data_IF_617147262098
#
_entry.id   IF_617147262098
#
_cell.length_a   1.000
_cell.length_b   1.000
_cell.length_c   1.000
_cell.angle_alpha   90.00
_cell.angle_beta   90.00
_cell.angle_gamma   90.00
#
_symmetry.space_group_name_H-M   'P 1'
#
loop_
_entity.id
_entity.type
_entity.pdbx_description
1 polymer ?
#
# COMPACT_ATOMS: atom_id res chain seq x y z
N UNK A 1 22.25 28.45 45.12
CA UNK A 1 21.38 29.26 45.68
C UNK A 1 21.79 29.57 46.82
N UNK A 2 21.92 30.96 47.54
CA UNK A 2 22.70 31.04 48.73
C UNK A 2 21.43 31.41 49.40
N UNK A 3 21.20 30.97 50.83
CA UNK A 3 19.71 31.23 51.58
C UNK A 3 20.30 31.46 53.10
N UNK A 4 19.90 33.08 53.53
CA UNK A 4 20.00 33.35 54.70
C UNK A 4 19.00 33.65 55.42
N UNK A 5 18.72 33.00 56.41
CA UNK A 5 17.81 33.67 57.29
C UNK A 5 17.75 32.33 58.74
N UNK A 6 16.64 32.55 59.17
CA UNK A 6 16.56 32.24 60.95
C UNK A 6 16.66 30.31 60.48
N UNK A 7 16.82 29.82 61.47
CA UNK A 7 17.43 27.94 61.38
C UNK A 7 16.44 27.50 61.17
N UNK A 8 15.11 27.65 61.86
CA UNK A 8 14.18 26.88 61.49
C UNK A 8 13.54 27.40 60.28
N UNK A 9 13.55 28.65 59.45
CA UNK A 9 13.02 29.38 57.79
C UNK A 9 13.90 28.04 57.44
N UNK A 10 15.39 28.05 57.68
CA UNK A 10 16.18 26.84 56.74
C UNK A 10 15.70 25.22 56.75
N UNK A 11 15.16 25.09 58.15
CA UNK A 11 15.22 23.86 57.87
C UNK A 11 13.95 23.61 57.17
N UNK A 12 12.98 24.03 57.22
CA UNK A 12 11.83 24.12 56.44
C UNK A 12 12.20 24.22 55.07
N UNK A 13 12.86 25.20 54.58
CA UNK A 13 13.57 25.15 53.23
C UNK A 13 13.81 23.99 52.57
N UNK A 14 14.87 23.47 53.27
CA UNK A 14 15.15 21.88 53.46
C UNK A 14 14.51 21.09 52.74
N UNK A 15 13.67 20.58 53.69
CA UNK A 15 12.37 19.91 53.71
C UNK A 15 11.95 20.42 52.46
N UNK A 16 11.36 21.50 52.37
CA UNK A 16 10.86 21.83 50.45
C UNK A 16 11.64 21.77 49.46
N UNK A 17 12.86 21.83 49.55
CA UNK A 17 13.57 21.64 48.07
C UNK A 17 13.72 19.90 48.21
N UNK A 18 13.69 18.94 49.54
CA UNK A 18 14.05 17.58 49.14
C UNK A 18 12.51 16.98 48.86
N UNK A 19 11.19 17.46 48.85
CA UNK A 19 10.03 17.74 48.65
C UNK A 19 10.18 17.85 46.77
N UNK A 20 10.59 18.71 46.58
CA UNK A 20 10.56 19.29 45.25
C UNK A 20 11.74 18.91 43.89
N UNK A 21 12.78 18.42 44.60
CA UNK A 21 14.17 18.16 43.91
C UNK A 21 13.48 16.70 43.44
N UNK A 22 12.80 16.08 42.95
CA UNK A 22 12.64 14.97 42.79
C UNK A 22 13.29 14.28 41.20
N UNK A 23 13.92 13.42 40.78
CA UNK A 23 14.46 13.45 39.46
C UNK A 23 13.50 13.35 38.54
N UNK A 24 13.48 13.58 37.44
CA UNK A 24 12.50 14.12 36.33
C UNK A 24 12.11 12.51 35.75
N UNK A 25 10.98 11.84 35.92
CA UNK A 25 10.29 10.40 35.31
C UNK A 25 10.77 10.57 34.12
N UNK A 26 10.96 9.33 33.27
CA UNK A 26 11.12 8.92 31.96
C UNK A 26 10.23 7.56 31.99
N UNK A 27 9.76 7.60 30.92
CA UNK A 27 9.11 6.43 30.15
C UNK A 27 9.60 6.23 28.73
N UNK A 28 9.14 4.91 28.64
CA UNK A 28 9.27 4.21 27.47
C UNK A 28 8.33 3.96 26.49
N UNK A 29 8.26 4.53 25.20
CA UNK A 29 6.84 4.54 24.65
C UNK A 29 7.11 3.64 23.59
N UNK A 30 6.01 2.44 23.25
CA UNK A 30 6.14 1.30 22.14
C UNK A 30 4.98 1.79 21.17
N UNK A 31 5.25 1.85 20.16
CA UNK A 31 4.04 1.80 19.10
C UNK A 31 3.65 0.67 18.05
N UNK A 32 2.85 -0.48 17.88
CA UNK A 32 3.06 -0.84 17.07
C UNK A 32 1.78 -1.07 16.00
N UNK A 33 2.42 -1.09 14.86
CA UNK A 33 1.37 -0.72 13.87
C UNK A 33 1.59 -1.95 12.78
N UNK A 34 0.20 -2.64 13.08
CA UNK A 34 0.00 -3.90 11.95
C UNK A 34 -0.78 -3.74 10.49
N UNK A 35 -0.44 -3.91 9.67
CA UNK A 35 -1.25 -3.46 8.35
C UNK A 35 -1.22 -5.20 7.76
N UNK A 36 -2.09 -5.44 7.47
CA UNK A 36 -2.23 -6.51 6.74
C UNK A 36 -3.32 -6.55 5.43
N UNK A 37 -2.80 -6.83 4.53
CA UNK A 37 -3.61 -6.75 3.13
C UNK A 37 -4.14 -8.27 2.57
N UNK A 38 -5.17 -8.73 2.46
CA UNK A 38 -6.03 -9.80 1.49
C UNK A 38 -6.16 -9.42 0.23
N UNK A 39 -5.46 -10.34 -0.92
CA UNK A 39 -5.73 -9.78 -2.30
C UNK A 39 -6.40 -11.38 -3.09
N UNK A 40 -7.21 -11.82 -3.61
CA UNK A 40 -8.26 -12.28 -4.38
C UNK A 40 -8.26 -11.95 -6.17
N UNK A 41 -7.88 -12.67 -6.80
CA UNK A 41 -8.17 -12.40 -7.91
C UNK A 41 -8.60 -13.92 -8.36
N UNK A 42 -9.83 -14.30 -9.61
CA UNK A 42 -9.84 -15.18 -10.04
C UNK A 42 -10.75 -14.67 -11.68
N UNK A 43 -9.73 -14.76 -12.33
CA UNK A 43 -10.24 -14.69 -14.15
C UNK A 43 -10.17 -16.24 -14.70
N UNK A 44 -11.26 -16.50 -15.35
CA UNK A 44 -11.66 -17.49 -16.34
C UNK A 44 -11.66 -16.61 -17.36
N UNK A 45 -11.57 -17.12 -18.42
CA UNK A 45 -10.90 -17.14 -20.28
C UNK A 45 -11.76 -18.06 -21.06
N UNK A 46 -12.32 -17.99 -22.15
CA UNK A 46 -12.85 -18.89 -22.93
C UNK A 46 -12.57 -18.01 -24.46
N UNK A 47 -11.89 -19.02 -25.18
CA UNK A 47 -11.73 -18.71 -26.90
C UNK A 47 -12.44 -19.85 -27.82
N UNK A 48 -13.03 -19.38 -28.43
CA UNK A 48 -14.29 -20.49 -29.07
C UNK A 48 -13.69 -19.77 -30.97
N UNK A 49 -13.15 -20.62 -31.71
CA UNK A 49 -13.15 -20.64 -33.05
C UNK A 49 -13.89 -21.77 -33.94
N UNK A 50 -14.15 -21.53 -35.14
CA UNK A 50 -14.68 -22.47 -36.20
C UNK A 50 -14.38 -21.95 -37.58
N UNK A 51 -13.98 -22.55 -38.12
CA UNK A 51 -13.61 -22.82 -39.67
C UNK A 51 -13.95 -23.34 -40.21
N UNK A 52 -14.82 -23.02 -41.68
CA UNK A 52 -15.47 -24.03 -42.72
C UNK A 52 -14.91 -23.89 -43.95
N UNK A 53 -14.52 -24.47 -44.91
CA UNK A 53 -14.46 -24.54 -46.10
C UNK A 53 -15.25 -25.20 -46.64
N UNK A 54 -15.92 -24.49 -47.87
CA UNK A 54 -16.84 -25.10 -48.75
C UNK A 54 -16.54 -25.41 -50.10
N UNK A 55 -16.22 -26.15 -50.55
CA UNK A 55 -15.94 -26.18 -52.26
C UNK A 55 -17.18 -26.17 -53.51
N UNK A 56 -17.44 -25.01 -53.70
CA UNK A 56 -18.64 -25.14 -54.99
C UNK A 56 -18.44 -26.21 -55.87
N UNK A 57 -18.95 -26.46 -56.70
CA UNK A 57 -18.72 -27.89 -57.71
C UNK A 57 -18.87 -27.17 -58.89
N UNK A 58 -17.85 -26.12 -59.50
CA UNK A 58 -17.41 -25.33 -60.71
C UNK A 58 -17.57 -24.18 -60.80
N UNK A 59 -16.95 -23.27 -59.65
CA UNK A 59 -16.51 -22.48 -59.54
C UNK A 59 -15.11 -21.79 -58.58
N UNK A 60 -14.28 -21.26 -59.13
CA UNK A 60 -12.49 -20.48 -58.45
C UNK A 60 -12.46 -20.06 -57.19
N UNK A 61 -13.91 -19.76 -56.90
CA UNK A 61 -14.60 -18.61 -55.56
C UNK A 61 -14.67 -20.47 -53.97
N UNK A 62 -13.84 -20.24 -53.50
CA UNK A 62 -14.44 -21.08 -52.13
C UNK A 62 -14.82 -19.90 -51.25
N UNK A 63 -16.25 -20.49 -51.19
CA UNK A 63 -16.82 -19.29 -49.54
C UNK A 63 -16.72 -20.01 -48.46
N UNK A 64 -15.83 -19.12 -47.48
CA UNK A 64 -15.21 -19.78 -46.18
C UNK A 64 -15.85 -19.03 -45.13
N UNK A 65 -16.74 -19.75 -44.41
CA UNK A 65 -16.70 -19.17 -43.04
C UNK A 65 -16.36 -19.66 -42.09
N UNK A 66 -15.83 -18.45 -41.11
CA UNK A 66 -14.83 -18.88 -39.93
C UNK A 66 -14.94 -18.15 -38.73
N UNK A 67 -14.50 -18.80 -37.69
CA UNK A 67 -14.36 -18.13 -36.66
C UNK A 67 -12.94 -18.31 -35.81
N UNK A 68 -12.22 -16.97 -36.22
CA UNK A 68 -10.82 -17.24 -35.86
C UNK A 68 -10.57 -17.11 -35.18
N UNK A 69 -9.29 -17.78 -34.00
CA UNK A 69 -8.26 -17.72 -32.95
C UNK A 69 -7.23 -18.32 -33.87
N UNK A 70 -6.51 -17.20 -34.06
CA UNK A 70 -5.09 -17.17 -34.00
C UNK A 70 -4.04 -17.85 -34.73
N UNK A 71 -4.10 -18.39 -35.59
CA UNK A 71 -3.48 -19.61 -36.47
C UNK A 71 -2.79 -18.75 -37.72
N UNK A 72 -1.53 -17.97 -37.66
CA UNK A 72 -1.25 -17.59 -38.84
C UNK A 72 -0.97 -18.03 -39.39
N UNK A 73 -2.15 -17.42 -40.96
CA UNK A 73 -1.72 -18.15 -42.10
C UNK A 73 -2.51 -16.88 -43.31
N UNK A 74 -2.21 -16.56 -44.31
CA UNK A 74 -2.21 -15.30 -45.03
C UNK A 74 -3.18 -15.68 -45.87
N UNK A 75 -4.27 -16.59 -45.86
CA UNK A 75 -5.74 -16.84 -46.47
C UNK A 75 -6.76 -15.94 -45.95
N UNK A 76 -6.88 -14.65 -46.79
CA UNK A 76 -8.12 -13.71 -46.98
C UNK A 76 -9.65 -14.70 -46.38
N UNK A 77 -10.32 -15.60 -45.63
CA UNK A 77 -11.21 -16.21 -46.16
C UNK A 77 -12.40 -15.22 -44.81
N UNK A 78 -13.41 -14.83 -45.33
CA UNK A 78 -14.69 -13.94 -45.20
C UNK A 78 -14.91 -14.69 -43.94
N UNK A 79 -16.00 -13.85 -43.20
CA UNK A 79 -16.57 -13.47 -41.89
C UNK A 79 -16.29 -14.37 -40.31
N UNK A 80 -15.14 -13.58 -39.88
CA UNK A 80 -14.99 -13.72 -38.24
C UNK A 80 -15.92 -13.78 -37.40
N UNK A 81 -16.23 -14.78 -36.74
CA UNK A 81 -17.06 -14.82 -35.56
C UNK A 81 -16.50 -15.24 -33.91
N UNK A 82 -15.66 -14.26 -33.92
CA UNK A 82 -15.20 -14.79 -32.79
C UNK A 82 -15.51 -14.40 -31.23
N UNK A 83 -15.53 -15.12 -30.54
CA UNK A 83 -15.72 -15.63 -29.16
C UNK A 83 -13.97 -15.06 -28.72
N UNK A 84 -14.20 -13.86 -28.30
CA UNK A 84 -12.40 -14.13 -27.71
C UNK A 84 -12.09 -12.95 -26.23
N UNK A 85 -12.91 -14.13 -24.90
CA UNK A 85 -12.74 -13.52 -23.80
C UNK A 85 -11.49 -13.60 -23.15
N UNK A 86 -10.48 -12.79 -23.25
CA UNK A 86 -8.80 -13.20 -23.11
C UNK A 86 -8.70 -12.61 -21.67
N UNK A 87 -7.91 -13.61 -20.93
CA UNK A 87 -7.72 -13.23 -19.39
C UNK A 87 -6.34 -12.56 -19.30
N UNK A 88 -5.83 -11.90 -19.05
CA UNK A 88 -4.35 -10.92 -19.11
C UNK A 88 -3.18 -11.52 -18.54
N UNK A 89 -3.38 -12.65 -17.80
CA UNK A 89 -2.63 -13.69 -17.16
C UNK A 89 -3.33 -15.05 -16.75
N UNK A 90 -3.14 -15.71 -17.96
CA UNK A 90 -3.54 -17.01 -17.94
C UNK A 90 -2.08 -17.92 -17.51
N UNK A 91 -2.05 -18.66 -16.51
CA UNK A 91 -1.45 -19.13 -15.34
C UNK A 91 -1.83 -20.59 -16.37
N UNK A 92 -2.65 -21.26 -16.61
CA UNK A 92 -3.20 -22.29 -16.85
C UNK A 92 -4.13 -22.46 -18.39
N UNK A 93 -3.89 -22.93 -19.58
CA UNK A 93 -4.82 -22.81 -20.75
C UNK A 93 -5.02 -24.07 -20.55
N UNK A 94 -6.16 -25.08 -21.88
CA UNK A 94 -7.06 -26.35 -21.83
C UNK A 94 -6.93 -25.86 -23.25
N UNK A 95 -6.54 -26.16 -24.74
CA UNK A 95 -6.54 -25.87 -25.69
C UNK A 95 -7.64 -27.38 -26.57
N UNK A 96 -8.34 -27.34 -27.43
CA UNK A 96 -8.69 -28.68 -27.95
C UNK A 96 -9.13 -28.14 -29.33
N UNK A 97 -8.35 -29.00 -29.96
CA UNK A 97 -8.18 -28.42 -31.72
C UNK A 97 -8.69 -29.63 -32.31
N UNK A 98 -10.12 -29.68 -32.80
CA UNK A 98 -10.35 -30.54 -34.05
C UNK A 98 -10.38 -30.19 -35.43
N UNK A 99 -9.77 -31.21 -35.94
CA UNK A 99 -9.39 -30.62 -37.45
C UNK A 99 -10.26 -31.84 -38.25
N UNK A 100 -11.38 -31.28 -38.86
CA UNK A 100 -12.17 -32.00 -40.08
C UNK A 100 -11.96 -31.26 -41.59
N UNK A 101 -11.98 -32.23 -42.35
CA UNK A 101 -11.96 -32.41 -43.92
C UNK A 101 -12.48 -31.05 -44.59
N UNK A 102 -13.13 -30.67 -44.18
CA UNK A 102 -13.97 -28.76 -44.59
C UNK A 102 -13.49 -27.87 -43.69
N UNK A 103 -12.74 -27.99 -42.15
CA UNK A 103 -12.75 -27.15 -41.63
C UNK A 103 -12.02 -27.39 -40.24
N UNK A 104 -11.95 -26.18 -39.35
CA UNK A 104 -11.26 -26.60 -37.48
C UNK A 104 -12.09 -25.98 -37.19
N UNK A 105 -12.03 -26.97 -35.95
CA UNK A 105 -13.05 -26.52 -34.31
C UNK A 105 -11.68 -25.97 -33.25
N UNK A 106 -11.37 -24.81 -32.81
CA UNK A 106 -10.60 -24.97 -31.61
C UNK A 106 -11.46 -23.98 -30.45
N UNK A 107 -11.09 -24.72 -29.59
CA UNK A 107 -11.86 -24.24 -28.57
C UNK A 107 -10.49 -24.25 -26.66
N UNK A 108 -10.28 -23.19 -26.26
CA UNK A 108 -9.39 -22.41 -25.54
C UNK A 108 -10.30 -22.39 -23.99
N UNK A 109 -9.42 -22.95 -23.27
CA UNK A 109 -10.62 -22.67 -22.10
C UNK A 109 -9.15 -22.33 -21.17
N UNK A 110 -9.04 -21.02 -21.00
CA UNK A 110 -8.09 -20.45 -19.71
C UNK A 110 -7.94 -19.85 -18.22
N UNK A 111 -7.78 -20.32 -17.33
CA UNK A 111 -8.06 -20.15 -15.96
C UNK A 111 -7.36 -19.53 -14.94
N UNK A 112 -7.40 -18.21 -14.38
CA UNK A 112 -6.30 -17.51 -13.39
C UNK A 112 -6.55 -17.67 -12.19
N UNK A 113 -6.03 -17.99 -11.23
CA UNK A 113 -6.56 -17.43 -9.90
C UNK A 113 -5.40 -17.02 -9.06
N UNK A 114 -5.39 -15.95 -8.12
CA UNK A 114 -4.19 -15.08 -7.07
C UNK A 114 -4.67 -15.38 -6.40
N UNK A 115 -3.44 -15.49 -5.20
CA UNK A 115 -3.75 -15.12 -3.88
C UNK A 115 -3.10 -14.61 -3.23
N UNK A 116 -2.75 -13.35 -2.93
CA UNK A 116 -2.04 -12.29 -2.33
C UNK A 116 -2.12 -12.15 -1.02
N UNK A 117 -1.31 -12.59 0.49
CA UNK A 117 -1.27 -11.88 1.59
C UNK A 117 0.27 -11.48 1.89
N UNK A 118 -0.51 -10.42 2.57
CA UNK A 118 0.52 -9.37 2.83
C UNK A 118 0.73 -8.97 4.20
N UNK A 119 1.40 -9.21 5.29
CA UNK A 119 1.18 -8.39 6.87
C UNK A 119 2.75 -7.82 6.95
N UNK A 120 2.77 -7.00 7.36
CA UNK A 120 3.80 -5.89 7.85
C UNK A 120 3.88 -5.63 9.54
N UNK A 121 4.46 -5.63 10.11
CA UNK A 121 4.66 -5.18 11.36
C UNK A 121 5.85 -4.05 11.37
N UNK A 122 5.42 -3.25 11.91
CA UNK A 122 6.61 -1.67 12.48
C UNK A 122 6.17 -1.40 14.09
N UNK A 123 7.36 -1.14 14.85
CA UNK A 123 7.25 -1.17 15.94
C UNK A 123 8.65 -0.18 16.26
N UNK A 124 8.27 1.34 16.68
CA UNK A 124 8.75 2.33 16.81
C UNK A 124 8.87 2.57 18.31
N UNK A 125 9.97 2.73 19.04
CA UNK A 125 10.11 2.83 20.29
C UNK A 125 10.80 4.36 20.54
N UNK A 126 10.55 5.13 21.81
CA UNK A 126 11.04 6.24 21.89
C UNK A 126 11.21 6.37 23.76
N UNK A 127 12.67 6.66 24.41
CA UNK A 127 12.38 7.04 25.57
C UNK A 127 12.38 8.89 25.84
N UNK A 128 11.81 8.82 26.69
CA UNK A 128 11.22 10.45 26.77
C UNK A 128 11.08 10.36 28.41
N UNK A 129 11.69 11.87 28.78
CA UNK A 129 10.86 12.57 29.91
C UNK A 129 9.75 12.82 30.20
N UNK A 130 8.93 13.03 31.53
CA UNK A 130 7.77 13.73 31.57
C UNK A 130 7.75 15.16 30.63
N UNK A 131 6.33 15.36 30.49
CA UNK A 131 5.99 16.73 29.42
C UNK A 131 6.93 17.06 28.21
N UNK A 132 8.15 15.96 27.99
CA UNK A 132 8.90 16.02 26.60
C UNK A 132 8.69 15.51 25.74
N UNK A 133 8.65 16.41 24.24
CA UNK A 133 8.33 15.63 23.41
C UNK A 133 9.38 14.90 22.86
N UNK A 134 9.39 13.86 22.25
CA UNK A 134 10.30 12.63 21.65
C UNK A 134 9.62 12.18 20.16
N UNK A 135 10.68 12.72 19.16
CA UNK A 135 10.58 12.27 18.01
C UNK A 135 11.51 11.14 17.67
N UNK A 136 11.46 10.04 16.91
CA UNK A 136 12.00 8.86 16.45
C UNK A 136 11.54 8.74 14.75
N UNK A 137 12.28 9.17 13.83
CA UNK A 137 12.14 8.16 12.36
C UNK A 137 12.86 7.94 11.64
N UNK A 138 12.43 6.82 10.90
CA UNK A 138 12.96 5.81 9.89
C UNK A 138 12.49 5.57 8.14
N UNK A 139 13.24 6.37 7.35
CA UNK A 139 12.63 5.99 5.87
C UNK A 139 13.29 6.07 4.84
N UNK A 140 13.09 6.95 3.90
CA UNK A 140 13.58 7.04 2.35
C UNK A 140 13.42 8.83 2.25
N UNK A 141 13.71 8.99 1.12
CA UNK A 141 14.15 10.26 0.74
C UNK A 141 13.77 10.11 -1.45
N UNK A 142 12.40 10.87 -1.03
CA UNK A 142 12.43 10.11 -3.07
C UNK A 142 12.33 11.07 -3.73
N UNK A 143 13.45 11.02 -5.01
CA UNK A 143 13.30 12.30 -6.39
C UNK A 143 11.72 12.34 -6.71
N UNK A 144 11.37 13.75 -6.57
CA UNK A 144 10.31 13.83 -7.61
C UNK A 144 10.77 14.86 -8.75
N UNK A 145 10.80 14.54 -9.95
CA UNK A 145 10.95 15.67 -10.86
C UNK A 145 9.71 16.39 -11.39
N UNK A 146 9.75 17.79 -11.52
CA UNK A 146 9.14 18.81 -11.27
C UNK A 146 9.78 19.27 -12.95
N UNK A 147 8.71 19.03 -13.73
CA UNK A 147 9.33 19.91 -15.14
C UNK A 147 7.97 21.46 -15.15
N UNK A 148 8.61 22.06 -15.15
CA UNK A 148 8.16 23.52 -15.86
C UNK A 148 8.19 24.20 -16.80
N UNK A 149 7.64 24.57 -17.18
CA UNK A 149 7.16 24.95 -19.05
C UNK A 149 7.08 26.57 -18.59
N UNK A 150 8.15 27.68 -18.77
CA UNK A 150 7.67 28.70 -18.90
C UNK A 150 8.25 29.90 -19.95
N UNK A 151 7.75 29.88 -20.69
CA UNK A 151 8.46 31.16 -21.95
C UNK A 151 9.04 30.54 -23.04
N UNK A 152 8.70 29.25 -23.61
CA UNK A 152 9.50 28.62 -24.25
C UNK A 152 10.63 27.61 -23.88
N UNK A 153 10.76 27.76 -22.77
CA UNK A 153 12.05 26.64 -22.15
C UNK A 153 11.55 25.76 -21.47
N UNK A 154 12.41 24.75 -21.24
CA UNK A 154 11.85 23.44 -20.17
C UNK A 154 12.75 23.50 -18.78
N UNK A 155 12.41 23.72 -17.59
CA UNK A 155 12.81 23.74 -16.54
C UNK A 155 12.74 22.57 -15.90
N UNK A 156 13.39 21.53 -15.14
CA UNK A 156 13.39 20.30 -14.88
C UNK A 156 13.80 20.52 -13.62
N UNK A 157 13.19 20.67 -12.36
CA UNK A 157 13.44 20.54 -11.10
C UNK A 157 13.48 19.29 -10.43
N UNK A 158 14.49 18.86 -9.57
CA UNK A 158 14.00 17.52 -8.77
C UNK A 158 14.02 18.27 -7.25
N UNK A 159 12.29 17.73 -6.89
CA UNK A 159 12.28 18.10 -5.27
C UNK A 159 12.32 16.38 -4.64
N UNK A 160 13.00 16.43 -3.41
CA UNK A 160 12.83 15.39 -2.39
C UNK A 160 11.86 15.16 -1.69
N UNK A 161 11.33 14.18 -1.28
CA UNK A 161 10.04 14.05 -0.65
C UNK A 161 10.25 12.74 0.51
N UNK A 162 10.00 12.93 1.50
CA UNK A 162 10.29 12.09 2.67
C UNK A 162 9.29 11.10 2.90
N UNK A 163 9.65 9.95 2.47
CA UNK A 163 8.75 8.93 2.63
C UNK A 163 8.96 7.73 4.37
N UNK A 164 8.64 8.24 5.09
CA UNK A 164 9.10 7.60 6.48
C UNK A 164 7.95 7.29 7.21
N UNK A 165 8.38 6.27 7.81
CA UNK A 165 7.98 5.94 9.23
C UNK A 165 8.16 7.02 10.57
N UNK A 166 7.10 7.50 11.53
CA UNK A 166 7.53 8.79 11.97
C UNK A 166 6.89 7.88 13.60
N UNK A 167 7.05 8.21 14.69
CA UNK A 167 6.61 8.64 15.77
C UNK A 167 7.04 9.44 16.71
N UNK A 168 6.35 10.50 16.96
CA UNK A 168 6.12 11.90 17.82
C UNK A 168 5.18 11.73 19.23
N UNK A 169 5.79 11.79 20.25
CA UNK A 169 4.98 11.41 21.60
C UNK A 169 5.51 12.41 22.15
N UNK A 170 4.20 12.67 23.33
CA UNK A 170 4.68 13.97 24.55
C UNK A 170 3.86 13.20 25.39
N UNK A 171 3.97 12.77 26.91
CA UNK A 171 3.60 12.33 27.57
C UNK A 171 3.89 12.75 28.52
N UNK A 172 2.58 12.93 30.07
CA UNK A 172 1.65 13.33 30.59
C UNK A 172 1.92 12.22 31.84
N UNK A 173 2.55 12.18 33.01
CA UNK A 173 2.82 11.26 34.14
C UNK A 173 1.74 12.34 35.01
N UNK A 174 0.96 10.93 34.99
CA UNK A 174 -0.35 11.73 36.31
C UNK A 174 0.55 11.12 37.96
N UNK A 175 -0.06 11.89 38.78
CA UNK A 175 0.19 10.93 40.73
C UNK A 175 -0.42 10.00 40.31
N UNK A 176 -1.80 9.87 40.05
CA UNK A 176 -2.18 8.27 39.93
C UNK A 176 -1.01 7.09 39.40
N UNK A 177 0.02 7.15 38.40
CA UNK A 177 0.37 6.56 37.95
C UNK A 177 0.11 6.19 36.36
N UNK A 178 -1.10 7.33 36.37
CA UNK A 178 -1.32 6.85 34.35
C UNK A 178 -0.41 7.66 33.52
N UNK A 179 -0.72 7.74 32.75
CA UNK A 179 -0.06 7.75 31.62
C UNK A 179 -0.37 8.69 30.12
N UNK A 180 -0.95 10.13 30.47
CA UNK A 180 -1.77 10.85 29.42
C UNK A 180 -0.62 10.91 28.09
N UNK A 181 -1.07 10.44 26.81
CA UNK A 181 0.04 10.77 25.70
C UNK A 181 -0.63 11.12 24.74
N UNK A 182 0.13 12.71 24.46
CA UNK A 182 -0.04 13.00 22.58
C UNK A 182 0.11 12.18 21.66
N UNK A 183 0.18 11.33 20.73
CA UNK A 183 0.84 10.41 20.11
C UNK A 183 0.26 10.60 18.65
N UNK A 184 1.34 11.17 17.60
CA UNK A 184 1.26 10.92 16.45
C UNK A 184 2.18 10.71 15.90
N UNK A 185 1.76 9.25 14.49
CA UNK A 185 1.84 8.30 13.79
C UNK A 185 1.78 8.62 12.47
N UNK A 186 3.00 9.05 11.61
CA UNK A 186 3.28 8.47 10.35
C UNK A 186 3.87 7.64 9.56
N UNK A 187 2.69 7.38 8.62
CA UNK A 187 3.65 5.78 7.81
C UNK A 187 3.36 6.08 6.59
N UNK A 188 4.32 6.97 6.22
CA UNK A 188 4.31 6.81 4.13
C UNK A 188 5.37 5.67 3.85
N UNK A 189 4.89 5.27 2.79
CA UNK A 189 5.45 4.08 1.96
C UNK A 189 5.34 4.39 0.59
N UNK A 190 6.18 4.24 -0.22
CA UNK A 190 6.59 4.52 -1.59
C UNK A 190 5.38 3.28 -2.19
N UNK A 191 4.57 3.83 -3.01
CA UNK A 191 3.82 3.28 -4.43
C UNK A 191 3.66 3.62 -5.43
N UNK A 192 3.21 2.72 -6.42
CA UNK A 192 2.92 2.96 -7.69
C UNK A 192 1.35 3.52 -7.91
N UNK A 193 1.26 4.62 -8.56
CA UNK A 193 -0.01 4.82 -8.77
C UNK A 193 -0.28 5.29 -10.43
N UNK A 194 -1.47 4.91 -10.65
CA UNK A 194 -1.57 4.82 -12.44
C UNK A 194 -2.40 6.49 -12.51
N UNK A 195 -1.54 7.08 -13.62
CA UNK A 195 -2.20 8.42 -14.10
C UNK A 195 -1.96 8.47 -16.19
N UNK A 196 -3.07 8.35 -15.88
CA UNK A 196 -3.65 7.95 -17.33
C UNK A 196 -3.12 6.36 -17.84
N UNK A 197 -1.98 6.12 -18.89
CA UNK A 197 -1.41 5.21 -19.65
C UNK A 197 0.16 5.15 -18.79
N UNK A 198 0.55 5.85 -17.86
CA UNK A 198 1.63 6.17 -17.00
C UNK A 198 1.44 5.42 -16.03
N UNK A 199 2.79 4.83 -15.29
CA UNK A 199 2.73 4.20 -13.53
C UNK A 199 3.73 5.61 -12.88
N UNK A 200 3.87 5.96 -12.16
CA UNK A 200 4.17 7.08 -11.41
C UNK A 200 4.02 6.82 -10.37
N UNK A 201 5.28 7.31 -9.67
CA UNK A 201 5.59 6.91 -8.29
C UNK A 201 4.83 8.12 -7.27
N UNK A 202 4.42 6.97 -6.68
CA UNK A 202 3.78 7.89 -5.47
C UNK A 202 3.82 7.65 -3.87
N UNK A 203 3.46 8.70 -3.38
CA UNK A 203 4.04 8.07 -1.79
C UNK A 203 2.37 7.92 -1.12
N UNK A 204 1.84 6.86 -0.75
CA UNK A 204 1.24 6.08 0.65
C UNK A 204 0.99 6.90 1.71
N UNK A 205 0.89 7.45 2.10
CA UNK A 205 0.62 7.75 3.36
C UNK A 205 -0.76 7.66 4.46
N UNK A 206 -0.31 7.06 5.62
CA UNK A 206 -0.93 6.84 6.74
C UNK A 206 -0.64 7.72 7.91
N UNK A 207 -1.79 8.22 8.59
CA UNK A 207 -1.58 9.20 9.71
C UNK A 207 -2.92 8.95 10.71
N UNK A 208 -1.84 9.20 11.88
CA UNK A 208 -2.56 9.21 13.42
C UNK A 208 -2.34 10.27 14.05
N UNK A 209 -3.30 10.69 14.81
CA UNK A 209 -3.05 11.67 15.69
C UNK A 209 -4.13 11.70 16.70
N UNK A 210 -3.47 11.99 17.54
CA UNK A 210 -4.59 10.98 19.01
C UNK A 210 -3.99 11.53 20.01
N UNK A 211 -4.85 11.65 21.44
CA UNK A 211 -4.53 11.69 22.60
C UNK A 211 -4.98 10.16 23.41
N UNK A 212 -4.13 9.43 23.92
CA UNK A 212 -4.76 7.95 24.81
C UNK A 212 -3.88 8.29 25.95
N UNK A 213 -5.23 7.74 27.12
CA UNK A 213 -4.57 7.22 28.09
C UNK A 213 -4.47 5.86 28.42
N UNK A 214 -3.19 5.48 28.99
CA UNK A 214 -2.71 4.18 29.84
C UNK A 214 -1.85 4.06 30.72
N UNK A 215 -2.17 2.97 32.04
CA UNK A 215 -1.43 2.31 32.96
C UNK A 215 -0.05 2.19 32.50
N UNK A 216 0.86 2.29 33.46
CA UNK A 216 2.20 2.32 33.56
C UNK A 216 2.49 0.41 33.20
N UNK A 217 3.30 0.35 32.10
CA UNK A 217 2.98 -1.24 31.78
C UNK A 217 2.11 -1.49 30.46
N UNK A 218 0.98 -0.72 30.56
CA UNK A 218 -0.74 -1.23 29.55
C UNK A 218 -0.44 -1.16 28.45
N UNK A 219 -1.23 -1.66 27.78
CA UNK A 219 -1.34 -1.60 26.48
C UNK A 219 -3.27 -1.20 26.19
N UNK A 220 -3.06 -0.21 24.88
CA UNK A 220 -4.00 0.58 24.31
C UNK A 220 -4.18 0.44 23.00
N UNK A 221 -5.37 -0.25 22.54
CA UNK A 221 -5.90 -0.02 20.88
C UNK A 221 -6.34 1.34 20.22
N UNK A 222 -5.48 2.07 20.12
CA UNK A 222 -6.09 3.38 19.72
C UNK A 222 -6.71 3.88 18.52
N UNK A 223 -6.33 3.08 17.13
CA UNK A 223 -7.14 3.08 16.03
C UNK A 223 -7.08 2.17 14.96
N UNK A 224 -7.48 2.06 13.77
CA UNK A 224 -7.72 1.15 12.89
C UNK A 224 -8.34 1.14 11.77
N UNK A 225 -7.92 1.41 10.37
CA UNK A 225 -8.72 1.42 9.12
C UNK A 225 -8.75 -0.13 8.55
N UNK A 226 -10.47 0.09 7.93
CA UNK A 226 -10.17 -1.05 7.22
C UNK A 226 -11.00 -0.61 6.18
N UNK A 227 -10.87 -1.36 5.16
CA UNK A 227 -11.15 -0.76 3.68
C UNK A 227 -11.53 -2.42 3.13
N UNK A 228 -12.36 -2.57 2.08
CA UNK A 228 -12.58 -3.55 1.29
C UNK A 228 -12.97 -3.27 0.15
N UNK A 229 -12.54 -3.43 -1.01
CA UNK A 229 -13.01 -3.19 -2.20
C UNK A 229 -13.59 -4.36 -3.58
N UNK A 230 -14.63 -4.70 -3.73
CA UNK A 230 -15.19 -5.29 -4.42
C UNK A 230 -15.84 -5.31 -5.99
N UNK A 231 -14.34 -5.82 -6.41
CA UNK A 231 -14.74 -5.46 -8.06
C UNK A 231 -15.47 -6.52 -8.24
#
# INVERSE_FOLDING_TARGET
LIVTDTRSVIEKFRKLIDELDVPAQQVMIEARIVEAADGFSRDLGVKFGATGKKKLKNDTSAFGWGVNSGFGGDDKWGAETKINLPITAAANSISLVRAISSGALNLELSASESLSKTKTLANPRVLTQNRKEAKIESGYEIPFTVTSIANGGSSTNTELKKAVLGLTVTPNITPDGQIIMTVKINKDSPAQCASGNQTILCISTKNLNTQAMVENGGTLIVGGIYEEDNG
#
